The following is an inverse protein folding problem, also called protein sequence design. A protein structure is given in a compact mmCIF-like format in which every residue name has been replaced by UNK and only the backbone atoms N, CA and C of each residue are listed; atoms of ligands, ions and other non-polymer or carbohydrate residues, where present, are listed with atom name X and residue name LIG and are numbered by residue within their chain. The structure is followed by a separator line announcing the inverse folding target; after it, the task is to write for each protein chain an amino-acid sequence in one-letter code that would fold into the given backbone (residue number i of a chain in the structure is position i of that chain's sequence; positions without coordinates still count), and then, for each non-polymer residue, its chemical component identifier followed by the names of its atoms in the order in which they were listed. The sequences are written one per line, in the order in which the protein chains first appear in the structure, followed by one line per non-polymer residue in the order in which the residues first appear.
data_IF_861383342554
#
_entry.id   IF_861383342554
#
_cell.length_a   1.000
_cell.length_b   1.000
_cell.length_c   1.000
_cell.angle_alpha   90.00
_cell.angle_beta   90.00
_cell.angle_gamma   90.00
#
_symmetry.space_group_name_H-M   'P 1'
#
loop_
_entity.id
_entity.type
_entity.pdbx_description
1 polymer ?
#
# COMPACT_ATOMS: atom_id res chain seq x y z
N UNK A 1 -7.36 -26.08 -21.28
CA UNK A 1 -6.08 -24.86 -21.66
C UNK A 1 -6.02 -24.12 -20.11
N UNK A 2 -6.87 -23.78 -19.06
CA UNK A 2 -6.71 -23.02 -17.65
C UNK A 2 -5.71 -24.07 -16.52
N UNK A 3 -6.21 -25.24 -16.92
CA UNK A 3 -4.88 -25.95 -15.74
C UNK A 3 -3.09 -25.71 -15.73
N UNK A 4 -2.99 -25.70 -17.11
CA UNK A 4 -1.25 -25.59 -17.02
C UNK A 4 -0.63 -24.22 -16.52
N UNK A 5 -1.44 -22.91 -17.02
CA UNK A 5 -1.05 -21.85 -16.05
C UNK A 5 -0.53 -21.67 -14.50
N UNK A 6 -1.84 -21.94 -14.01
CA UNK A 6 -1.39 -21.97 -12.60
C UNK A 6 -0.50 -22.88 -11.94
N UNK A 7 0.29 -24.33 -12.47
CA UNK A 7 0.87 -24.69 -12.08
C UNK A 7 2.24 -24.52 -12.58
N UNK A 8 2.39 -23.50 -13.38
CA UNK A 8 3.93 -22.59 -13.52
C UNK A 8 3.79 -21.74 -12.70
N UNK A 9 3.08 -20.97 -12.39
CA UNK A 9 3.25 -19.74 -11.39
C UNK A 9 3.44 -20.78 -10.00
N UNK A 10 2.81 -21.80 -9.38
CA UNK A 10 3.12 -22.47 -8.78
C UNK A 10 4.11 -22.85 -8.47
N UNK A 11 4.79 -23.25 -9.65
CA UNK A 11 6.29 -23.92 -9.80
C UNK A 11 7.22 -23.16 -9.59
N UNK A 12 7.49 -21.91 -10.14
CA UNK A 12 8.07 -20.42 -10.04
C UNK A 12 8.41 -20.09 -8.58
N UNK A 13 6.99 -19.85 -8.04
CA UNK A 13 7.34 -19.88 -6.38
C UNK A 13 7.67 -21.18 -5.64
N UNK A 14 7.56 -21.95 -6.02
CA UNK A 14 8.84 -23.02 -5.02
C UNK A 14 9.81 -23.15 -5.54
N UNK A 15 10.46 -23.02 -6.79
CA UNK A 15 11.48 -23.51 -6.88
C UNK A 15 12.29 -22.33 -7.44
N UNK A 16 12.04 -20.95 -8.03
CA UNK A 16 12.52 -20.06 -8.27
C UNK A 16 13.28 -19.51 -7.70
N UNK A 17 14.44 -19.52 -7.47
CA UNK A 17 15.10 -17.85 -6.51
C UNK A 17 16.14 -17.01 -7.29
N UNK A 18 16.70 -17.51 -8.52
CA UNK A 18 17.18 -16.21 -9.56
C UNK A 18 16.04 -15.66 -10.29
N UNK A 19 16.22 -14.52 -10.39
CA UNK A 19 15.45 -13.74 -11.44
C UNK A 19 16.00 -12.72 -12.82
N UNK A 20 15.82 -12.69 -13.41
CA UNK A 20 16.25 -11.61 -14.53
C UNK A 20 16.72 -10.02 -13.83
N UNK A 21 17.49 -9.58 -14.80
CA UNK A 21 17.65 -7.71 -14.39
C UNK A 21 16.49 -7.53 -14.68
N UNK A 22 15.91 -6.33 -13.77
CA UNK A 22 14.92 -5.14 -13.79
C UNK A 22 15.82 -4.27 -14.22
N UNK A 23 14.58 -3.47 -15.20
CA UNK A 23 15.50 -2.45 -15.82
C UNK A 23 14.78 -1.10 -14.99
N UNK A 24 15.81 0.28 -14.92
CA UNK A 24 15.45 1.09 -14.69
C UNK A 24 15.54 2.26 -15.42
N UNK A 25 13.96 3.28 -15.63
CA UNK A 25 13.47 4.10 -16.09
C UNK A 25 13.44 5.25 -15.19
N UNK A 26 13.67 6.82 -15.32
CA UNK A 26 12.58 7.96 -14.60
C UNK A 26 11.84 8.20 -15.35
N UNK A 27 11.14 8.73 -15.03
CA UNK A 27 9.63 9.58 -15.43
C UNK A 27 10.06 10.80 -14.43
N UNK A 28 9.72 12.15 -15.49
CA UNK A 28 10.00 13.66 -15.16
C UNK A 28 8.65 13.65 -14.79
N UNK A 29 8.45 14.29 -14.23
CA UNK A 29 7.18 15.23 -13.49
C UNK A 29 7.33 16.52 -13.59
N UNK A 30 8.82 17.15 -14.37
CA UNK A 30 9.18 18.66 -13.69
C UNK A 30 10.09 19.38 -12.49
N UNK A 31 8.96 18.50 -11.44
CA UNK A 31 9.69 18.83 -10.15
C UNK A 31 10.55 17.82 -9.20
N UNK A 32 9.53 16.50 -9.72
CA UNK A 32 10.57 15.33 -9.26
C UNK A 32 10.46 14.29 -9.81
N UNK A 33 11.67 13.42 -9.86
CA UNK A 33 11.66 12.32 -10.97
C UNK A 33 10.96 10.90 -10.43
N UNK A 34 10.10 10.04 -10.32
CA UNK A 34 9.89 8.96 -10.09
C UNK A 34 10.22 7.79 -10.90
N UNK A 35 11.21 7.17 -9.97
CA UNK A 35 11.95 5.56 -10.81
C UNK A 35 10.48 5.01 -11.15
N UNK A 36 10.82 3.81 -12.67
CA UNK A 36 9.78 3.03 -13.38
C UNK A 36 10.37 2.10 -13.32
N UNK A 37 10.08 0.81 -13.14
CA UNK A 37 10.87 -0.76 -13.22
C UNK A 37 10.09 -1.40 -13.87
N UNK A 38 10.98 -2.12 -15.17
CA UNK A 38 10.71 -2.58 -16.11
C UNK A 38 11.03 -4.40 -15.88
N UNK A 39 9.63 -4.98 -15.32
CA UNK A 39 9.77 -6.79 -15.20
C UNK A 39 9.40 -7.42 -16.03
N UNK A 40 10.01 -8.43 -16.61
CA UNK A 40 9.70 -9.75 -17.35
C UNK A 40 8.76 -9.66 -17.31
N UNK A 41 7.83 -9.73 -18.60
CA UNK A 41 6.29 -10.34 -18.51
C UNK A 41 5.86 -11.37 -17.79
N UNK A 42 6.69 -12.39 -17.71
CA UNK A 42 6.83 -14.02 -17.28
C UNK A 42 6.33 -13.91 -15.37
N UNK A 43 7.51 -13.15 -15.07
CA UNK A 43 7.60 -12.77 -13.89
C UNK A 43 6.78 -12.00 -13.33
N UNK A 44 6.26 -10.91 -13.82
CA UNK A 44 5.06 -9.99 -13.65
C UNK A 44 3.69 -10.41 -13.32
N UNK A 45 3.58 -12.02 -14.06
CA UNK A 45 2.46 -12.67 -14.23
C UNK A 45 1.96 -13.43 -12.63
N UNK A 46 3.21 -13.85 -12.70
CA UNK A 46 3.63 -14.62 -11.25
C UNK A 46 3.32 -13.87 -9.70
N UNK A 47 4.04 -12.47 -10.34
CA UNK A 47 3.80 -11.70 -8.81
C UNK A 47 2.87 -10.84 -9.21
N UNK A 48 1.77 -10.41 -10.01
CA UNK A 48 0.41 -9.79 -9.63
C UNK A 48 -0.52 -11.45 -9.39
N UNK A 49 -0.24 -12.52 -9.56
CA UNK A 49 -0.92 -12.89 -9.43
C UNK A 49 -0.95 -13.72 -7.16
N UNK A 50 0.53 -13.80 -7.35
CA UNK A 50 1.02 -13.55 -5.60
C UNK A 50 0.33 -12.26 -4.88
N UNK A 51 0.36 -11.15 -5.38
CA UNK A 51 -0.27 -9.89 -5.05
C UNK A 51 -1.70 -10.20 -4.67
N UNK A 52 -2.36 -10.54 -5.72
CA UNK A 52 -3.83 -10.99 -5.09
C UNK A 52 -4.18 -11.99 -4.46
N UNK A 53 -2.94 -13.09 -4.19
CA UNK A 53 -3.89 -13.88 -3.49
C UNK A 53 -2.99 -13.59 -1.91
N UNK A 54 -2.43 -12.85 -2.04
CA UNK A 54 -1.68 -12.20 -0.78
C UNK A 54 -2.97 -11.22 -0.09
N UNK A 55 -3.20 -10.32 -0.71
CA UNK A 55 -3.92 -9.00 -0.59
C UNK A 55 -5.67 -10.13 -0.04
N UNK A 56 -6.48 -11.02 -0.93
CA UNK A 56 -7.55 -11.58 -0.25
C UNK A 56 -7.17 -12.29 0.90
N UNK A 57 -6.26 -13.05 0.86
CA UNK A 57 -6.02 -13.80 2.04
C UNK A 57 -5.66 -13.22 3.44
N UNK A 58 -4.72 -11.79 3.44
CA UNK A 58 -4.86 -10.68 4.55
C UNK A 58 -6.36 -9.84 4.93
N UNK A 59 -7.24 -10.10 3.78
CA UNK A 59 -8.38 -9.26 4.16
C UNK A 59 -9.04 -10.26 5.24
N UNK A 60 -9.40 -11.40 4.33
CA UNK A 60 -10.14 -12.49 4.91
C UNK A 60 -9.62 -13.00 6.35
N UNK A 61 -8.46 -12.75 6.92
CA UNK A 61 -7.87 -12.96 8.22
C UNK A 61 -7.09 -11.43 9.03
N UNK A 62 -8.02 -10.31 8.43
CA UNK A 62 -8.59 -9.23 8.76
C UNK A 62 -7.02 -8.91 9.26
N UNK A 63 -5.98 -8.94 8.81
CA UNK A 63 -4.22 -9.00 8.89
C UNK A 63 -4.12 -7.63 8.97
N UNK A 64 -4.74 -6.57 8.64
CA UNK A 64 -4.63 -5.19 8.56
C UNK A 64 -5.66 -4.20 9.14
N UNK A 65 -5.09 -3.84 10.30
CA UNK A 65 -6.38 -2.57 11.02
C UNK A 65 -6.92 -1.76 10.62
N UNK A 66 -8.00 -0.72 10.75
CA UNK A 66 -8.68 -0.22 9.78
C UNK A 66 -8.03 1.33 10.01
N UNK A 67 -6.50 1.46 10.35
CA UNK A 67 -6.22 3.03 10.54
C UNK A 67 -4.83 2.96 9.04
N UNK A 68 -4.65 1.72 9.04
CA UNK A 68 -3.57 1.96 7.62
C UNK A 68 -4.42 2.11 6.19
N UNK A 69 -4.33 2.90 5.69
CA UNK A 69 -4.58 3.29 4.24
C UNK A 69 -3.82 3.60 3.57
N UNK A 70 -4.00 3.77 1.92
CA UNK A 70 -5.32 3.28 1.76
C UNK A 70 -6.30 2.22 1.82
N UNK A 71 -7.38 2.12 1.99
CA UNK A 71 -8.17 1.09 2.03
C UNK A 71 -9.31 1.21 0.82
N UNK A 72 -9.63 -0.11 0.07
CA UNK A 72 -10.51 -0.21 -0.79
C UNK A 72 -12.41 -0.12 -0.46
N UNK A 73 -12.39 0.18 0.79
CA UNK A 73 -13.62 0.66 1.03
C UNK A 73 -13.85 1.85 0.80
N UNK A 74 -13.02 3.05 0.49
CA UNK A 74 -13.65 4.71 0.43
C UNK A 74 -12.27 5.45 -0.50
N UNK A 75 -12.86 6.56 -0.84
CA UNK A 75 -12.12 7.25 -2.10
C UNK A 75 -11.31 8.03 -0.89
N UNK A 76 -10.12 8.68 -1.70
CA UNK A 76 -9.25 9.49 -0.74
C UNK A 76 -10.38 11.06 -0.48
N UNK A 77 -11.17 11.50 -0.61
CA UNK A 77 -12.26 12.30 -0.79
C UNK A 77 -12.59 12.07 0.83
N UNK A 78 -13.38 11.07 0.39
CA UNK A 78 -13.89 10.46 1.87
C UNK A 78 -13.36 10.20 3.11
N UNK A 79 -12.53 9.63 3.24
CA UNK A 79 -11.18 9.13 3.99
C UNK A 79 -11.09 10.82 4.62
N UNK A 80 -11.18 11.86 3.98
CA UNK A 80 -10.90 12.78 4.86
C UNK A 80 -12.39 13.87 4.96
N UNK A 81 -13.00 13.46 4.53
CA UNK A 81 -14.97 13.67 5.70
C UNK A 81 -14.67 12.79 6.70
N UNK A 82 -14.48 11.28 6.56
CA UNK A 82 -14.52 10.81 7.96
C UNK A 82 -13.71 11.17 8.90
N UNK A 83 -12.69 11.69 8.77
CA UNK A 83 -11.42 12.14 9.60
C UNK A 83 -12.72 13.55 10.17
N UNK A 84 -12.33 14.51 9.79
CA UNK A 84 -13.21 15.53 9.84
C UNK A 84 -13.94 15.38 10.88
N UNK A 85 -15.42 14.46 10.57
CA UNK A 85 -16.32 13.68 10.82
C UNK A 85 -15.72 13.49 12.62
N UNK A 86 -14.96 12.94 12.21
CA UNK A 86 -14.83 11.33 13.32
C UNK A 86 -14.09 12.48 14.93
N UNK A 87 -13.02 13.68 14.06
CA UNK A 87 -12.35 14.68 15.56
C UNK A 87 -13.53 15.24 15.80
N UNK A 88 -14.94 15.82 14.79
CA UNK A 88 -15.54 16.30 15.31
C UNK A 88 -16.78 15.53 16.43
N UNK A 89 -16.40 14.73 16.51
CA UNK A 89 -17.86 13.65 16.90
C UNK A 89 -17.11 13.50 18.67
N UNK A 90 -15.93 13.95 19.01
CA UNK A 90 -15.22 13.60 20.26
C UNK A 90 -15.01 14.65 21.38
N UNK A 91 -15.60 13.77 22.79
CA UNK A 91 -15.91 14.47 23.40
C UNK A 91 -15.73 15.85 24.36
N UNK A 92 -16.22 17.00 24.14
CA UNK A 92 -15.91 18.12 24.73
C UNK A 92 -14.35 18.49 23.94
N UNK A 93 -14.10 18.09 22.60
CA UNK A 93 -12.65 18.69 22.01
C UNK A 93 -12.37 19.67 21.94
N UNK A 94 -13.66 20.70 21.63
CA UNK A 94 -13.43 22.20 21.70
C UNK A 94 -13.76 22.95 22.96
N UNK A 95 -13.97 22.50 23.92
CA UNK A 95 -13.99 22.97 25.25
C UNK A 95 -12.51 22.94 25.88
N UNK A 96 -12.02 24.42 25.67
CA UNK A 96 -10.26 25.13 26.56
C UNK A 96 -10.86 25.65 27.65
N UNK A 97 -11.82 25.57 28.47
CA UNK A 97 -12.29 26.20 29.69
C UNK A 97 -11.40 25.88 30.47
N UNK A 98 -10.73 24.79 30.82
CA UNK A 98 -9.61 24.08 31.74
C UNK A 98 -8.08 24.47 31.19
N UNK A 99 -7.80 25.13 30.16
CA UNK A 99 -6.64 25.51 29.45
C UNK A 99 -6.20 23.90 29.18
N UNK A 100 -7.34 23.24 28.22
CA UNK A 100 -6.93 22.30 27.51
C UNK A 100 -6.74 22.49 25.83
N UNK A 101 -5.82 21.63 25.46
CA UNK A 101 -4.96 22.00 23.55
C UNK A 101 -5.59 20.59 23.16
N UNK A 102 -5.99 21.08 21.66
CA UNK A 102 -5.33 20.28 20.93
C UNK A 102 -4.52 19.94 19.82
N UNK A 103 -3.35 19.13 19.71
CA UNK A 103 -2.42 18.84 18.69
C UNK A 103 -2.89 18.09 17.31
N UNK A 104 -2.84 18.26 16.11
CA UNK A 104 -2.78 17.80 14.88
C UNK A 104 -0.89 17.81 14.20
N UNK A 105 -0.64 16.19 14.74
CA UNK A 105 0.33 15.84 13.86
C UNK A 105 0.30 15.13 12.75
N UNK A 106 1.35 15.63 11.58
CA UNK A 106 1.35 15.13 10.23
C UNK A 106 2.98 14.94 9.76
N UNK A 107 3.39 14.05 9.56
CA UNK A 107 4.41 13.87 9.31
C UNK A 107 5.02 12.45 8.42
N UNK A 108 5.66 12.25 7.68
CA UNK A 108 6.28 11.76 6.80
C UNK A 108 7.21 10.78 7.14
N UNK A 109 6.99 9.91 6.99
CA UNK A 109 8.73 8.54 7.14
C UNK A 109 9.76 8.99 5.87
N UNK A 110 10.57 9.68 6.33
CA UNK A 110 11.56 9.63 5.48
C UNK A 110 12.49 8.66 5.27
N UNK A 111 12.53 8.12 3.71
CA UNK A 111 13.66 7.56 2.90
C UNK A 111 13.49 5.81 3.67
N UNK A 112 11.87 5.45 4.04
CA UNK A 112 11.25 4.25 4.75
C UNK A 112 11.75 3.03 3.33
N UNK A 113 11.46 3.18 2.30
CA UNK A 113 11.48 2.14 1.20
C UNK A 113 13.18 1.59 0.95
N UNK A 114 14.02 2.66 0.83
CA UNK A 114 15.61 2.89 1.26
C UNK A 114 16.25 1.88 2.60
N UNK A 115 15.34 2.12 3.19
CA UNK A 115 16.52 1.39 4.92
C UNK A 115 15.90 -0.02 5.15
N UNK A 116 14.80 -0.49 4.49
CA UNK A 116 14.38 -1.62 4.03
C UNK A 116 15.46 -2.94 2.99
N UNK A 117 15.84 -2.04 2.43
CA UNK A 117 16.98 -2.83 1.50
C UNK A 117 18.41 -2.75 2.18
#
# INVERSE_FOLDING_TARGET
MKRCHLSRIKRHLLSQRSFKEVGIQFMDLYSFLIPVYEIDPLEKITDAYLDQYLWYGADKRHLFPNWIKPADSEPPPLLVYKWCQGINNLQSIWDTSEGQCVVMLQTKFEKFLKRLT
#
